data_IF_491229866265
#
_entry.id   IF_491229866265
#
_cell.length_a   1.000
_cell.length_b   1.000
_cell.length_c   1.000
_cell.angle_alpha   90.00
_cell.angle_beta   90.00
_cell.angle_gamma   90.00
#
_symmetry.space_group_name_H-M   'P 1'
#
loop_
_entity.id
_entity.type
_entity.pdbx_description
1 polymer ?
#
# COMPACT_ATOMS: atom_id res chain seq x y z
N UNK A 1 0.12 -12.83 16.52
CA UNK A 1 1.40 -11.85 15.37
C UNK A 1 0.75 -12.05 14.30
N UNK A 2 0.40 -10.99 13.62
CA UNK A 2 0.47 -10.83 11.51
C UNK A 2 1.58 -11.47 11.47
N UNK A 3 1.31 -12.94 10.45
CA UNK A 3 2.88 -13.24 9.93
C UNK A 3 2.92 -12.69 8.51
N UNK A 4 4.39 -12.34 8.56
CA UNK A 4 4.48 -11.79 6.97
C UNK A 4 4.55 -12.76 5.52
N UNK A 5 4.51 -12.74 4.63
CA UNK A 5 4.20 -13.34 3.78
C UNK A 5 4.73 -12.72 2.08
N UNK A 6 5.39 -14.11 1.55
CA UNK A 6 5.59 -13.70 -0.10
C UNK A 6 5.21 -14.21 -0.10
N UNK A 7 3.83 -13.03 -1.20
CA UNK A 7 2.75 -13.18 -2.51
C UNK A 7 3.52 -13.45 -3.53
N UNK A 8 3.24 -14.21 -3.86
CA UNK A 8 4.02 -14.73 -5.89
C UNK A 8 2.65 -15.00 -6.70
N UNK A 9 2.48 -14.58 -7.43
CA UNK A 9 1.19 -14.57 -8.55
C UNK A 9 1.85 -14.93 -9.80
N UNK A 10 1.50 -15.93 -10.59
CA UNK A 10 2.37 -16.69 -11.73
C UNK A 10 0.49 -16.69 -12.83
N UNK A 11 0.73 -15.74 -13.96
CA UNK A 11 -0.23 -15.62 -14.93
C UNK A 11 0.17 -17.29 -15.67
N UNK A 12 -1.47 -17.57 -16.72
CA UNK A 12 -0.79 -18.87 -17.30
C UNK A 12 0.65 -18.34 -18.86
N UNK A 13 0.68 -17.22 -18.84
CA UNK A 13 1.67 -16.92 -20.01
C UNK A 13 3.20 -16.66 -19.51
N UNK A 14 3.09 -16.93 -18.32
CA UNK A 14 4.59 -17.71 -17.99
C UNK A 14 4.54 -15.89 -16.91
N UNK A 15 3.98 -15.03 -16.99
CA UNK A 15 4.37 -13.80 -16.04
C UNK A 15 4.05 -13.79 -14.73
N UNK A 16 4.99 -13.59 -13.68
CA UNK A 16 5.33 -13.89 -12.73
C UNK A 16 5.58 -12.60 -12.16
N UNK A 17 4.90 -12.12 -10.83
CA UNK A 17 5.41 -11.15 -10.04
C UNK A 17 5.17 -10.95 -8.64
N UNK A 18 5.91 -10.73 -7.47
CA UNK A 18 5.58 -10.94 -6.23
C UNK A 18 5.29 -9.32 -5.31
N UNK A 19 4.47 -9.63 -4.25
CA UNK A 19 4.09 -8.25 -3.63
C UNK A 19 4.96 -8.80 -2.18
N UNK A 20 4.67 -7.97 -1.34
CA UNK A 20 4.26 -8.70 -0.01
C UNK A 20 2.95 -8.22 0.75
N UNK A 21 3.13 -9.53 1.41
CA UNK A 21 1.53 -9.96 1.99
C UNK A 21 1.89 -9.94 3.48
N UNK A 22 1.18 -9.79 4.52
CA UNK A 22 0.87 -10.35 6.05
C UNK A 22 -0.61 -10.81 6.40
N UNK A 23 -0.49 -11.95 6.34
CA UNK A 23 -1.38 -13.19 6.82
C UNK A 23 -2.39 -11.92 8.42
N UNK A 24 -3.53 -12.07 7.99
CA UNK A 24 -4.75 -11.32 8.94
C UNK A 24 -4.61 -11.93 10.41
N UNK A 25 -4.94 -11.56 11.28
CA UNK A 25 -4.72 -11.85 12.70
C UNK A 25 -5.68 -13.07 12.72
N UNK A 26 -6.65 -13.42 12.47
CA UNK A 26 -7.90 -14.28 12.07
C UNK A 26 -7.84 -15.16 11.42
N UNK A 27 -6.57 -15.36 10.79
CA UNK A 27 -6.12 -16.63 9.74
C UNK A 27 -5.92 -17.58 10.47
N UNK A 28 -5.97 -18.92 10.29
CA UNK A 28 -5.80 -20.08 10.97
C UNK A 28 -4.42 -20.05 11.48
N UNK A 29 -4.44 -20.60 12.71
CA UNK A 29 -2.77 -20.64 13.59
C UNK A 29 -1.78 -21.74 13.45
N UNK A 30 -2.52 -22.32 12.01
CA UNK A 30 -1.32 -23.40 11.65
C UNK A 30 -1.03 -23.13 10.30
N UNK A 31 -0.54 -21.73 10.50
CA UNK A 31 -0.18 -20.93 8.65
C UNK A 31 1.19 -22.01 8.00
N UNK A 32 0.28 -22.91 6.96
CA UNK A 32 0.91 -23.54 6.18
C UNK A 32 0.77 -22.50 4.89
N UNK A 33 2.09 -22.58 3.82
CA UNK A 33 1.87 -21.63 2.47
C UNK A 33 0.58 -22.12 1.37
N UNK A 34 -0.34 -21.70 1.09
CA UNK A 34 -1.62 -21.69 0.53
C UNK A 34 -1.38 -21.12 -0.71
N UNK A 35 -2.15 -21.93 -1.78
CA UNK A 35 -2.24 -21.50 -3.41
C UNK A 35 -3.04 -22.27 -4.13
N UNK A 36 -3.20 -21.60 -5.13
CA UNK A 36 -4.86 -21.62 -5.72
C UNK A 36 -5.22 -20.73 -7.00
N UNK A 37 -6.28 -20.98 -7.85
CA UNK A 37 -6.53 -20.10 -8.90
C UNK A 37 -6.97 -18.85 -8.16
N UNK A 38 -6.89 -17.64 -8.66
CA UNK A 38 -7.21 -16.54 -7.80
C UNK A 38 -8.51 -15.83 -8.74
N UNK A 39 -10.06 -15.71 -7.78
CA UNK A 39 -11.14 -15.30 -8.73
C UNK A 39 -11.55 -14.01 -7.84
N UNK A 40 -11.52 -12.58 -8.73
CA UNK A 40 -12.39 -11.48 -7.68
C UNK A 40 -13.49 -11.45 -7.53
N UNK A 41 -13.80 -10.87 -6.47
CA UNK A 41 -15.13 -11.13 -5.99
C UNK A 41 -15.92 -10.33 -6.47
N UNK A 42 -16.93 -10.96 -6.82
CA UNK A 42 -18.59 -9.90 -7.22
C UNK A 42 -19.69 -10.10 -6.32
N UNK A 43 -19.97 -8.62 -5.09
CA UNK A 43 -19.51 -7.72 -5.72
C UNK A 43 -17.93 -7.61 -5.03
N UNK A 44 -17.29 -6.64 -5.77
CA UNK A 44 -15.79 -6.44 -5.18
C UNK A 44 -15.36 -6.18 -3.61
N UNK A 45 -16.18 -5.78 -3.28
CA UNK A 45 -16.53 -5.55 -1.94
C UNK A 45 -16.46 -6.46 -1.20
N UNK A 46 -17.17 -7.38 -1.48
CA UNK A 46 -17.78 -8.46 -0.68
C UNK A 46 -18.80 -7.85 0.18
N UNK A 47 -19.80 -6.65 -0.04
CA UNK A 47 -20.44 -6.09 1.11
C UNK A 47 -22.02 -7.04 1.08
N UNK A 48 -22.11 -7.89 -0.21
CA UNK A 48 -23.23 -8.55 -0.44
C UNK A 48 -22.83 -10.11 -0.52
N UNK A 49 -23.73 -11.49 -0.53
CA UNK A 49 -23.22 -12.45 -0.93
C UNK A 49 -22.77 -12.33 -2.49
N UNK A 50 -21.79 -13.00 -2.22
CA UNK A 50 -21.23 -13.11 -4.09
C UNK A 50 -21.84 -13.81 -4.99
N UNK A 51 -22.13 -13.27 -5.97
CA UNK A 51 -22.85 -13.73 -7.41
C UNK A 51 -22.02 -14.81 -8.15
N UNK A 52 -20.88 -14.69 -8.42
CA UNK A 52 -19.93 -15.36 -8.65
C UNK A 52 -19.46 -16.74 -7.76
N UNK A 53 -20.50 -17.06 -6.65
CA UNK A 53 -19.76 -18.23 -5.70
C UNK A 53 -19.46 -19.81 -6.82
N UNK A 54 -20.00 -19.81 -7.48
CA UNK A 54 -19.37 -21.15 -8.19
C UNK A 54 -17.97 -20.63 -9.10
N UNK A 55 -17.41 -19.56 -9.58
CA UNK A 55 -16.33 -19.56 -9.15
C UNK A 55 -15.22 -19.86 -8.19
N UNK A 56 -15.82 -18.87 -7.41
CA UNK A 56 -14.71 -18.74 -5.85
C UNK A 56 -14.80 -20.61 -5.34
N UNK A 57 -15.36 -20.74 -5.40
CA UNK A 57 -15.84 -22.51 -4.78
C UNK A 57 -14.21 -22.93 -5.18
N UNK A 58 -13.42 -23.47 -3.64
CA UNK A 58 -12.04 -24.00 -4.19
C UNK A 58 -11.36 -23.27 -4.31
N UNK A 59 -11.46 -21.83 -5.03
CA UNK A 59 -10.06 -20.91 -5.07
C UNK A 59 -10.05 -19.88 -4.32
N UNK A 60 -9.03 -19.43 -4.98
CA UNK A 60 -8.91 -18.05 -3.87
C UNK A 60 -9.36 -16.80 -4.46
N UNK A 61 -10.30 -16.26 -3.46
CA UNK A 61 -10.89 -14.79 -3.78
C UNK A 61 -10.32 -13.80 -3.19
N UNK A 62 -10.11 -12.63 -4.39
CA UNK A 62 -9.50 -11.25 -4.06
C UNK A 62 -10.72 -10.44 -3.76
N UNK A 63 -10.24 -9.53 -2.71
CA UNK A 63 -11.37 -8.96 -2.21
C UNK A 63 -10.84 -7.70 -2.11
N UNK A 64 -11.73 -6.65 -2.70
CA UNK A 64 -10.83 -4.99 -2.45
C UNK A 64 -11.44 -4.60 -0.96
N UNK A 65 -10.63 -3.73 0.20
CA UNK A 65 -10.86 -3.58 0.99
C UNK A 65 -11.33 -2.09 0.90
N UNK A 66 -12.43 -1.90 1.65
CA UNK A 66 -13.44 -0.75 2.03
C UNK A 66 -14.14 -0.50 2.93
N UNK A 67 -15.26 0.19 3.58
CA UNK A 67 -15.87 0.24 4.81
C UNK A 67 -16.76 -0.77 5.39
N UNK A 68 -16.45 -2.45 4.94
CA UNK A 68 -17.26 -2.86 5.14
C UNK A 68 -16.55 -4.34 5.51
N UNK A 69 -16.79 -4.56 7.34
CA UNK A 69 -16.03 -5.73 8.09
C UNK A 69 -15.27 -6.12 7.54
N UNK A 70 -13.93 -7.27 7.79
CA UNK A 70 -13.22 -8.32 7.15
C UNK A 70 -14.18 -9.71 7.35
N UNK A 71 -14.75 -9.12 9.16
CA UNK A 71 -15.57 -10.81 8.90
C UNK A 71 -17.12 -10.98 8.00
N UNK A 72 -17.66 -9.81 8.22
CA UNK A 72 -18.76 -9.87 7.01
C UNK A 72 -17.92 -10.10 5.61
N UNK A 73 -16.84 -10.00 4.59
CA UNK A 73 -16.38 -10.24 3.60
C UNK A 73 -15.83 -11.47 3.90
N UNK A 74 -15.28 -12.33 4.80
CA UNK A 74 -15.07 -13.49 4.89
C UNK A 74 -16.15 -14.36 5.27
N UNK A 75 -17.32 -13.72 5.89
CA UNK A 75 -18.47 -15.04 6.02
C UNK A 75 -18.69 -15.02 4.56
N UNK A 76 -18.73 -13.92 3.46
CA UNK A 76 -19.47 -14.30 2.46
C UNK A 76 -18.41 -15.16 1.64
N UNK A 77 -17.33 -14.79 1.73
CA UNK A 77 -15.66 -15.71 1.05
C UNK A 77 -16.27 -17.52 1.65
N UNK A 78 -16.41 -17.19 2.76
CA UNK A 78 -16.65 -18.96 3.31
C UNK A 78 -18.02 -19.30 2.97
N UNK A 79 -19.01 -18.55 2.68
CA UNK A 79 -20.43 -19.26 2.50
C UNK A 79 -20.29 -19.74 0.61
N UNK A 80 -19.48 -18.68 0.17
CA UNK A 80 -19.27 -19.08 -1.51
C UNK A 80 -18.10 -20.42 -1.69
N UNK A 81 -17.39 -21.17 -0.56
CA UNK A 81 -16.68 -22.10 -1.02
C UNK A 81 -15.26 -21.66 -1.15
N UNK A 82 -14.97 -20.02 -0.96
CA UNK A 82 -13.49 -19.94 -1.11
C UNK A 82 -12.51 -20.79 -0.29
N UNK A 83 -10.92 -20.82 -1.08
CA UNK A 83 -10.14 -21.84 -0.20
C UNK A 83 -9.11 -21.20 0.33
N UNK A 84 -9.23 -19.60 0.01
CA UNK A 84 -8.40 -18.58 0.79
C UNK A 84 -8.73 -17.40 0.11
N UNK A 85 -8.43 -16.59 1.18
CA UNK A 85 -9.06 -15.00 0.64
C UNK A 85 -7.28 -13.90 0.80
N UNK A 86 -8.10 -13.43 -0.37
CA UNK A 86 -6.85 -12.52 -0.62
C UNK A 86 -7.46 -10.84 -0.41
N UNK A 87 -7.26 -9.80 0.57
CA UNK A 87 -7.66 -8.43 0.78
C UNK A 87 -6.66 -7.71 0.20
N UNK A 88 -7.42 -6.64 -1.01
CA UNK A 88 -6.35 -5.93 -1.58
C UNK A 88 -6.28 -4.50 -0.86
N UNK A 89 -5.41 -3.97 -0.22
CA UNK A 89 -5.99 -2.75 0.46
C UNK A 89 -5.39 -1.72 -0.59
N UNK A 90 -6.65 -1.10 -0.17
CA UNK A 90 -6.90 0.10 -1.00
C UNK A 90 -6.32 1.30 -0.61
N UNK A 91 -6.14 1.21 0.60
CA UNK A 91 -5.00 2.68 1.69
C UNK A 91 -4.09 2.17 1.60
N UNK A 92 -3.22 3.70 2.22
CA UNK A 92 -2.14 3.67 2.41
C UNK A 92 -1.35 3.10 3.85
N UNK A 93 -3.12 2.85 4.76
CA UNK A 93 -2.57 2.11 5.92
C UNK A 93 -3.16 0.79 5.91
N UNK A 94 -2.23 -0.26 6.21
CA UNK A 94 -2.52 -1.83 5.98
C UNK A 94 -3.10 -2.16 6.90
N UNK A 95 -4.28 -1.42 7.37
CA UNK A 95 -5.18 -2.16 8.67
C UNK A 95 -6.05 -3.32 8.59
N UNK A 96 -5.18 -4.28 9.11
CA UNK A 96 -5.98 -5.47 9.52
C UNK A 96 -7.08 -5.64 10.87
N UNK A 97 -8.40 -5.24 10.76
CA UNK A 97 -8.92 -5.08 11.82
C UNK A 97 -8.70 -6.77 12.38
N UNK A 98 -8.99 -6.73 13.78
CA UNK A 98 -9.26 -8.05 14.33
C UNK A 98 -10.69 -8.24 14.00
N UNK A 99 -10.84 -9.73 13.58
CA UNK A 99 -12.00 -10.93 12.82
C UNK A 99 -11.75 -12.11 13.98
N UNK A 100 -13.27 -12.35 13.32
CA UNK A 100 -13.64 -13.92 14.10
C UNK A 100 -12.46 -15.00 13.78
N UNK A 101 -11.62 -15.89 13.81
CA UNK A 101 -10.80 -16.13 13.94
C UNK A 101 -11.70 -17.73 12.92
N UNK A 102 -10.75 -17.86 11.56
CA UNK A 102 -11.49 -18.97 10.47
C UNK A 102 -10.85 -20.09 10.53
N UNK A 103 -11.08 -21.00 9.65
CA UNK A 103 -10.31 -22.21 8.86
C UNK A 103 -10.07 -21.63 7.64
N UNK A 104 -10.32 -20.45 7.30
CA UNK A 104 -9.72 -20.26 5.57
C UNK A 104 -8.79 -19.24 5.60
N UNK A 105 -7.32 -19.63 5.20
CA UNK A 105 -6.50 -18.73 5.31
C UNK A 105 -6.73 -17.69 4.41
N UNK A 106 -6.05 -16.37 4.89
CA UNK A 106 -5.99 -14.96 4.69
C UNK A 106 -5.10 -14.20 4.78
N UNK A 107 -4.88 -13.48 3.47
CA UNK A 107 -3.64 -12.61 3.41
C UNK A 107 -3.99 -11.35 3.10
N UNK A 108 -3.65 -10.16 3.70
CA UNK A 108 -3.39 -9.11 2.87
C UNK A 108 -2.10 -8.18 1.92
N UNK A 109 -2.74 -7.97 1.07
CA UNK A 109 -1.92 -7.39 0.17
C UNK A 109 -1.90 -5.96 -0.48
N UNK A 110 -0.94 -5.42 -1.31
CA UNK A 110 -0.93 -3.63 -1.33
C UNK A 110 -1.96 -4.33 -2.61
N UNK A 111 -2.76 -2.91 -2.76
CA UNK A 111 -3.91 -2.52 -3.82
C UNK A 111 -3.08 -2.92 -5.26
N UNK A 112 -1.69 -2.66 -5.75
CA UNK A 112 -0.93 -2.63 -6.64
C UNK A 112 -1.25 -4.06 -7.20
N UNK A 113 -1.61 -4.82 -5.87
CA UNK A 113 -1.87 -6.27 -6.88
C UNK A 113 -3.07 -6.50 -7.34
N UNK A 114 -4.22 -5.87 -6.77
CA UNK A 114 -5.33 -5.80 -7.26
C UNK A 114 -5.86 -5.17 -8.67
N UNK A 115 -4.94 -3.54 -8.44
CA UNK A 115 -5.03 -3.26 -10.14
C UNK A 115 -4.00 -3.75 -11.47
N UNK A 116 -2.91 -4.40 -10.87
CA UNK A 116 -2.44 -5.52 -11.57
C UNK A 116 -3.12 -6.66 -11.86
N UNK A 117 -3.79 -7.23 -11.15
CA UNK A 117 -4.92 -8.44 -11.42
C UNK A 117 -6.02 -8.19 -12.16
N UNK A 118 -7.03 -7.02 -11.55
CA UNK A 118 -8.10 -6.82 -12.55
C UNK A 118 -7.83 -5.60 -13.78
N UNK A 119 -6.86 -4.79 -13.64
CA UNK A 119 -5.72 -4.33 -15.14
C UNK A 119 -5.80 -4.96 -15.91
N UNK A 120 -5.30 -6.37 -15.80
CA UNK A 120 -4.84 -7.58 -16.35
C UNK A 120 -6.06 -8.57 -17.06
N UNK A 121 -7.20 -7.60 -16.73
CA UNK A 121 -8.61 -8.18 -17.62
C UNK A 121 -8.91 -9.91 -16.45
N UNK A 122 -9.09 -9.84 -14.97
CA UNK A 122 -9.76 -11.06 -14.38
C UNK A 122 -11.05 -11.27 -14.94
N UNK A 123 -11.67 -10.42 -16.08
CA UNK A 123 -13.14 -9.96 -16.58
C UNK A 123 -12.41 -10.89 -18.04
N UNK A 124 -11.87 -10.94 -18.34
CA UNK A 124 -10.89 -11.28 -20.06
C UNK A 124 -10.09 -12.97 -20.27
N UNK A 125 -10.90 -13.19 -18.89
CA UNK A 125 -10.52 -15.34 -18.96
C UNK A 125 -9.02 -15.43 -18.31
N UNK A 126 -8.26 -14.58 -18.25
CA UNK A 126 -6.75 -14.69 -17.78
C UNK A 126 -6.34 -15.75 -16.32
N UNK A 127 -5.98 -16.81 -16.42
CA UNK A 127 -6.47 -17.42 -14.48
C UNK A 127 -4.60 -17.06 -14.30
N UNK A 128 -4.84 -16.61 -12.56
CA UNK A 128 -4.08 -16.13 -11.84
C UNK A 128 -3.42 -17.50 -10.78
N UNK A 129 -2.40 -17.87 -10.47
CA UNK A 129 -2.37 -18.92 -9.50
C UNK A 129 -1.43 -18.55 -8.60
N UNK A 130 -2.05 -17.88 -7.22
CA UNK A 130 -1.36 -17.35 -5.88
C UNK A 130 -0.63 -18.68 -5.71
N UNK A 131 0.80 -17.80 -5.08
CA UNK A 131 1.51 -18.76 -3.94
C UNK A 131 2.38 -17.90 -2.41
N UNK A 132 1.99 -18.32 -1.50
CA UNK A 132 1.38 -17.23 0.04
C UNK A 132 2.63 -17.96 1.05
N UNK A 133 3.88 -17.75 0.77
CA UNK A 133 4.65 -18.58 1.76
C UNK A 133 5.66 -17.60 2.55
N UNK A 134 5.43 -18.17 3.86
CA UNK A 134 5.15 -17.37 4.94
C UNK A 134 6.92 -16.95 4.77
N UNK A 135 7.10 -15.90 5.34
CA UNK A 135 9.02 -15.17 4.90
C UNK A 135 9.52 -14.89 6.41
N UNK A 136 9.52 -16.05 6.91
CA UNK A 136 10.54 -16.10 8.49
C UNK A 136 11.66 -15.31 8.54
N UNK A 137 12.54 -14.96 7.23
CA UNK A 137 13.70 -15.10 7.14
C UNK A 137 13.95 -13.19 6.82
N UNK A 138 12.78 -12.77 6.27
CA UNK A 138 13.00 -11.51 5.94
C UNK A 138 12.52 -10.46 7.13
N UNK A 139 11.41 -11.03 8.04
CA UNK A 139 10.97 -10.16 9.21
C UNK A 139 12.32 -10.42 10.42
N UNK A 140 13.19 -10.95 10.62
CA UNK A 140 14.15 -11.37 11.48
C UNK A 140 15.21 -10.45 11.21
N UNK A 141 15.43 -10.54 9.42
CA UNK A 141 16.38 -9.27 8.96
C UNK A 141 16.33 -7.86 9.14
N UNK A 142 14.71 -7.86 8.95
CA UNK A 142 14.36 -6.41 9.13
C UNK A 142 14.00 -6.05 11.01
N UNK A 143 13.98 -6.88 11.60
CA UNK A 143 14.10 -6.51 13.15
C UNK A 143 15.90 -6.56 13.87
N UNK A 144 16.98 -7.31 12.96
CA UNK A 144 18.16 -7.06 13.43
C UNK A 144 18.51 -5.32 12.33
N UNK A 145 18.04 -4.97 11.46
CA UNK A 145 18.20 -3.81 10.93
C UNK A 145 17.67 -2.69 12.08
N UNK A 146 16.47 -2.50 12.48
CA UNK A 146 15.73 -1.56 13.69
C UNK A 146 16.88 -1.76 14.51
N UNK A 147 17.59 -2.54 15.46
CA UNK A 147 18.26 -2.87 16.15
C UNK A 147 19.37 -2.68 16.51
N UNK A 148 20.43 -2.47 15.09
CA UNK A 148 21.15 -2.64 14.78
C UNK A 148 21.13 -1.12 14.55
N UNK A 149 20.32 -0.63 13.88
CA UNK A 149 20.47 0.88 13.95
C UNK A 149 20.47 1.54 14.75
N UNK A 150 19.18 1.51 16.19
CA UNK A 150 19.09 1.67 17.24
C UNK A 150 20.58 1.69 18.05
N UNK A 151 21.15 0.94 18.12
CA UNK A 151 22.52 0.41 19.03
C UNK A 151 23.60 1.41 18.07
N UNK A 152 23.84 1.36 16.78
CA UNK A 152 24.92 2.33 16.80
C UNK A 152 24.54 4.34 16.61
N UNK A 153 23.02 4.43 17.29
CA UNK A 153 23.56 5.68 17.47
C UNK A 153 21.82 6.48 16.31
N UNK A 154 21.39 5.55 15.54
CA UNK A 154 21.15 5.97 14.33
C UNK A 154 19.80 6.82 15.33
N UNK A 155 18.71 7.94 14.97
CA UNK A 155 17.47 7.98 15.02
C UNK A 155 16.35 7.45 13.89
N UNK A 156 15.65 6.54 14.38
CA UNK A 156 14.43 5.75 13.62
C UNK A 156 13.45 6.44 14.13
N UNK A 157 12.55 6.52 13.02
CA UNK A 157 11.09 7.66 12.85
C UNK A 157 9.75 6.38 13.41
N UNK A 158 9.17 6.48 14.36
CA UNK A 158 8.07 5.70 14.09
C UNK A 158 7.13 6.46 14.04
N UNK A 159 6.38 6.48 12.77
CA UNK A 159 5.24 6.94 12.02
C UNK A 159 3.57 5.99 13.21
N UNK A 160 2.84 6.63 13.23
CA UNK A 160 1.58 6.24 14.13
C UNK A 160 0.72 7.06 13.61
N UNK A 161 -0.28 6.24 12.62
CA UNK A 161 -1.25 6.68 11.85
C UNK A 161 -2.43 6.14 13.12
N UNK A 162 -3.22 7.29 13.44
CA UNK A 162 -4.55 7.50 14.19
C UNK A 162 -5.51 7.25 13.18
N UNK A 163 -6.05 6.09 13.16
CA UNK A 163 -7.47 5.74 11.49
C UNK A 163 -8.83 6.00 12.39
N UNK A 164 -9.31 5.59 13.79
CA UNK A 164 -10.50 5.99 13.82
C UNK A 164 -11.01 5.11 15.61
N UNK A 165 -12.20 5.94 15.79
CA UNK A 165 -12.75 4.90 17.17
C UNK A 165 -13.95 4.37 17.08
N UNK A 166 -13.94 3.73 18.05
CA UNK A 166 -15.37 2.35 17.95
C UNK A 166 -15.95 2.71 19.25
N UNK A 167 -17.07 2.94 19.24
CA UNK A 167 -17.81 3.08 20.62
C UNK A 167 -16.81 3.27 22.05
N UNK A 168 -16.73 5.04 21.52
CA UNK A 168 -16.16 5.23 22.68
C UNK A 168 -17.51 6.05 23.78
N UNK A 169 -16.61 6.23 24.99
CA UNK A 169 -17.93 6.24 25.91
C UNK A 169 -18.31 7.67 25.43
N UNK A 170 -19.86 7.79 26.06
CA UNK A 170 -20.28 9.67 25.42
C UNK A 170 -20.06 10.47 26.69
N UNK A 171 -19.69 11.14 26.50
CA UNK A 171 -19.46 12.71 27.59
C UNK A 171 -20.46 13.18 27.47
N UNK A 172 -21.26 13.57 26.43
CA UNK A 172 -22.45 14.33 25.92
C UNK A 172 -23.48 13.81 25.88
N UNK A 173 -24.78 14.70 27.12
CA UNK A 173 -26.09 14.04 27.14
C UNK A 173 -27.15 14.78 25.54
N UNK A 174 -26.57 15.62 24.84
CA UNK A 174 -27.53 16.37 24.19
C UNK A 174 -26.65 16.93 22.53
N UNK A 175 -25.79 16.88 22.46
CA UNK A 175 -24.33 16.98 21.51
C UNK A 175 -23.83 15.65 21.06
N UNK A 176 -23.26 15.98 19.87
CA UNK A 176 -22.05 15.04 19.36
C UNK A 176 -20.77 15.55 19.86
N UNK A 177 -20.26 14.63 20.23
CA UNK A 177 -18.88 14.62 20.91
C UNK A 177 -17.86 15.48 19.78
N UNK A 178 -16.91 16.07 20.12
CA UNK A 178 -15.34 16.87 19.13
C UNK A 178 -14.42 16.05 19.61
N UNK A 179 -14.18 14.54 19.39
CA UNK A 179 -13.05 13.72 19.86
C UNK A 179 -11.45 13.98 19.36
N UNK A 180 -10.69 14.11 19.74
CA UNK A 180 -9.36 13.80 19.48
C UNK A 180 -8.39 13.21 19.92
N UNK A 181 -7.17 12.19 19.85
CA UNK A 181 -6.01 11.80 19.96
C UNK A 181 -4.91 12.50 20.48
N UNK A 182 -4.51 12.00 21.29
CA UNK A 182 -3.03 12.37 22.01
C UNK A 182 -2.02 11.13 21.98
N UNK A 183 -0.92 11.26 21.71
CA UNK A 183 0.17 9.97 21.50
C UNK A 183 1.23 10.58 22.40
N UNK A 184 1.83 10.18 23.77
CA UNK A 184 3.08 10.01 23.87
C UNK A 184 4.09 9.24 23.24
N UNK A 185 5.04 9.14 23.54
CA UNK A 185 6.37 8.22 23.16
C UNK A 185 7.60 8.91 23.79
N UNK A 186 7.89 8.03 25.03
CA UNK A 186 8.95 9.01 25.75
C UNK A 186 8.60 10.38 25.82
N UNK A 187 9.04 11.61 26.05
CA UNK A 187 9.38 13.16 26.08
C UNK A 187 8.40 13.98 25.27
N UNK A 188 8.46 13.02 23.84
CA UNK A 188 7.33 13.66 22.56
C UNK A 188 5.85 13.20 22.54
N UNK A 189 5.02 14.49 22.44
CA UNK A 189 3.69 14.61 22.24
C UNK A 189 3.62 14.81 20.94
N UNK A 190 1.94 14.15 20.51
CA UNK A 190 1.43 14.40 19.46
C UNK A 190 0.31 14.28 19.10
N UNK A 191 -0.80 15.30 18.76
CA UNK A 191 -2.55 15.35 18.67
C UNK A 191 -2.93 15.17 17.23
N UNK A 192 -3.86 14.44 17.25
CA UNK A 192 -4.67 14.51 16.06
C UNK A 192 -5.68 15.88 16.37
N UNK A 193 -5.91 16.25 14.27
CA UNK A 193 -6.96 17.61 14.61
C UNK A 193 -7.96 16.49 15.27
N UNK A 194 -9.28 17.33 15.87
CA UNK A 194 -10.64 17.13 16.27
C UNK A 194 -11.46 16.86 15.06
N UNK A 195 -12.11 16.20 15.37
CA UNK A 195 -13.15 15.61 14.61
C UNK A 195 -14.31 16.24 14.95
N UNK A 196 -14.57 17.19 14.77
CA UNK A 196 -16.15 17.83 14.64
C UNK A 196 -17.00 17.17 14.50
N UNK A 197 -17.83 16.89 15.71
CA UNK A 197 -19.49 16.12 15.47
C UNK A 197 -18.70 14.98 15.45
N UNK A 198 -18.06 14.20 15.32
CA UNK A 198 -17.25 12.65 15.42
C UNK A 198 -18.06 11.61 16.46
N UNK A 199 -18.69 12.31 17.37
CA UNK A 199 -19.51 11.35 18.05
C UNK A 199 -18.62 10.06 18.66
N UNK A 200 -19.17 8.88 18.90
CA UNK A 200 -18.57 7.99 19.33
C UNK A 200 -17.96 6.59 18.45
N UNK A 201 -17.81 7.41 16.93
CA UNK A 201 -17.28 6.85 15.64
C UNK A 201 -16.70 7.37 14.97
N UNK A 202 -15.39 8.15 15.43
CA UNK A 202 -14.66 9.38 15.01
C UNK A 202 -13.76 8.51 14.04
N UNK A 203 -13.53 9.34 12.85
CA UNK A 203 -12.55 8.99 11.76
C UNK A 203 -11.33 9.87 11.62
N UNK A 204 -10.18 9.64 11.78
CA UNK A 204 -9.35 10.87 11.94
C UNK A 204 -8.30 10.39 10.73
N UNK A 205 -7.87 9.27 10.09
CA UNK A 205 -6.67 8.89 9.32
C UNK A 205 -5.69 9.82 9.33
N UNK A 206 -5.34 9.80 10.72
CA UNK A 206 -3.86 11.20 11.33
C UNK A 206 -2.06 10.70 11.36
N UNK A 207 -1.24 11.10 10.34
CA UNK A 207 -0.19 10.51 10.51
C UNK A 207 0.53 11.55 11.45
N UNK A 208 0.90 11.03 12.80
CA UNK A 208 1.79 11.29 14.01
C UNK A 208 3.57 10.98 13.82
N UNK A 209 4.26 11.78 13.68
CA UNK A 209 5.72 11.39 14.00
C UNK A 209 6.66 11.24 15.09
N UNK A 210 7.28 10.33 15.63
CA UNK A 210 7.97 10.41 16.99
C UNK A 210 9.30 10.18 16.16
N UNK A 211 10.59 10.64 16.88
CA UNK A 211 11.89 10.10 17.37
C UNK A 211 12.18 8.97 17.56
N UNK A 212 12.48 7.96 17.75
CA UNK A 212 13.11 6.59 18.19
C UNK A 212 14.49 6.65 18.03
N UNK A 213 15.23 6.50 19.27
CA UNK A 213 16.66 6.39 19.72
C UNK A 213 16.54 5.17 20.75
N UNK A 214 17.78 4.63 21.23
CA UNK A 214 18.32 3.72 22.06
C UNK A 214 17.80 4.31 23.21
N UNK A 215 17.62 4.96 23.60
CA UNK A 215 17.25 6.04 24.64
C UNK A 215 15.63 6.04 25.04
N UNK A 216 15.02 5.69 23.77
CA UNK A 216 13.23 6.42 23.79
C UNK A 216 12.32 4.79 24.38
N UNK A 217 11.93 5.00 25.21
CA UNK A 217 11.16 3.89 25.80
C UNK A 217 10.42 3.01 24.77
N UNK A 218 10.13 2.00 25.06
CA UNK A 218 9.82 0.77 23.75
C UNK A 218 7.88 0.58 24.26
N UNK A 219 7.27 1.82 25.11
CA UNK A 219 5.85 2.13 25.03
C UNK A 219 5.40 3.40 24.92
N UNK A 220 4.07 3.13 24.14
CA UNK A 220 3.63 4.59 23.83
C UNK A 220 2.34 4.72 24.72
N UNK A 221 1.52 5.52 25.11
CA UNK A 221 0.39 5.92 25.31
C UNK A 221 -0.37 6.98 24.42
N UNK A 222 -1.74 6.20 24.82
CA UNK A 222 -2.70 6.83 23.98
C UNK A 222 -4.16 7.44 25.09
N UNK A 223 -4.33 8.65 24.66
CA UNK A 223 -4.90 9.64 25.57
C UNK A 223 -6.17 10.13 24.62
N UNK A 224 -8.08 9.27 24.44
CA UNK A 224 -8.56 10.20 24.00
C UNK A 224 -9.36 11.56 24.88
N UNK A 225 -10.06 12.86 24.19
CA UNK A 225 -10.32 14.00 24.57
C UNK A 225 -11.37 14.04 24.04
N UNK A 226 -12.41 15.02 24.10
CA UNK A 226 -13.53 15.31 23.99
C UNK A 226 -13.13 16.93 23.62
N UNK A 227 -13.00 17.66 22.73
CA UNK A 227 -12.63 18.86 22.64
C UNK A 227 -14.10 20.36 23.28
N UNK A 228 -14.16 20.78 23.98
CA UNK A 228 -15.18 21.21 24.22
C UNK A 228 -14.35 23.18 23.96
N UNK A 229 -15.48 24.07 23.22
CA UNK A 229 -14.72 25.32 22.79
C UNK A 229 -14.33 26.13 24.04
N UNK A 230 -14.93 25.95 24.76
CA UNK A 230 -14.98 27.06 26.40
C UNK A 230 -14.88 26.59 27.28
N UNK A 231 -14.45 25.16 27.41
CA UNK A 231 -13.97 24.42 28.71
C UNK A 231 -12.90 23.83 28.76
N UNK A 232 -12.16 23.02 29.54
CA UNK A 232 -11.08 21.88 29.11
C UNK A 232 -11.49 21.21 28.80
N UNK A 233 -10.97 20.55 27.79
CA UNK A 233 -11.11 18.73 26.90
C UNK A 233 -11.45 17.92 28.47
N UNK A 234 -12.48 17.42 28.04
CA UNK A 234 -13.22 16.25 29.06
C UNK A 234 -12.42 14.57 28.26
N UNK A 235 -12.10 14.21 29.19
CA UNK A 235 -11.65 12.90 29.24
C UNK A 235 -12.99 11.65 28.84
N UNK A 236 -12.32 11.13 27.80
CA UNK A 236 -13.05 10.37 27.07
C UNK A 236 -12.56 9.00 27.63
N UNK A 237 -11.10 8.74 27.35
CA UNK A 237 -10.42 7.22 28.08
C UNK A 237 -9.32 7.34 27.36
N UNK A 238 -7.87 6.46 28.29
CA UNK A 238 -7.09 6.38 27.93
C UNK A 238 -6.23 5.11 27.96
N UNK A 239 -5.30 4.62 26.87
CA UNK A 239 -4.37 3.50 27.66
C UNK A 239 -3.05 4.10 27.98
N UNK A 240 -2.18 3.39 28.57
CA UNK A 240 -1.13 4.02 29.35
C UNK A 240 -0.29 2.89 28.76
N UNK A 241 0.22 1.66 28.55
CA UNK A 241 1.12 0.75 28.34
C UNK A 241 0.70 0.07 26.97
N UNK A 242 0.64 0.71 25.98
CA UNK A 242 0.74 0.07 24.35
C UNK A 242 2.84 0.16 24.02
N UNK A 243 2.43 -1.28 24.37
CA UNK A 243 3.78 -1.88 23.92
C UNK A 243 4.56 -1.73 22.32
N UNK A 244 5.73 -1.17 21.95
CA UNK A 244 6.43 -0.81 20.51
C UNK A 244 7.21 -2.12 20.43
N UNK A 245 7.27 -3.45 21.27
CA UNK A 245 7.68 -4.36 20.76
C UNK A 245 7.71 -4.73 19.53
N UNK A 246 6.08 -5.62 19.25
CA UNK A 246 5.93 -5.67 17.37
C UNK A 246 5.84 -4.67 16.67
N UNK A 247 6.03 -3.87 16.86
CA UNK A 247 6.58 -2.47 15.56
C UNK A 247 7.90 -3.00 15.58
N UNK A 248 8.62 -2.59 16.99
CA UNK A 248 10.13 -3.15 16.41
C UNK A 248 10.70 -3.76 16.06
N UNK A 249 10.42 -5.13 16.17
CA UNK A 249 10.25 -6.73 15.71
C UNK A 249 9.89 -7.20 13.99
N UNK A 250 8.51 -6.19 13.67
CA UNK A 250 8.16 -6.54 12.35
C UNK A 250 8.32 -5.61 11.78
N UNK A 251 8.36 -4.42 12.59
CA UNK A 251 8.48 -3.14 10.99
C UNK A 251 7.41 -2.27 10.72
N UNK A 252 6.05 -2.90 11.23
CA UNK A 252 4.71 -2.61 10.90
C UNK A 252 4.14 -3.23 12.00
N UNK A 253 3.01 -2.77 12.94
CA UNK A 253 2.06 -3.25 13.60
C UNK A 253 0.76 -2.44 13.44
N UNK A 254 -0.04 -3.03 14.05
CA UNK A 254 -2.04 -2.38 14.15
C UNK A 254 -2.37 -2.89 15.09
N UNK A 255 -3.43 -2.20 15.64
CA UNK A 255 -4.05 -2.67 17.12
C UNK A 255 -5.10 -1.52 17.33
N UNK A 256 -6.11 -2.63 17.84
CA UNK A 256 -7.25 -1.64 17.98
C UNK A 256 -6.75 -1.53 19.92
N UNK A 257 -6.63 -0.52 20.12
CA UNK A 257 -6.29 -0.15 21.56
C UNK A 257 -7.32 0.18 22.43
N UNK A 258 -7.84 -0.53 23.36
CA UNK A 258 -8.87 -0.52 23.84
C UNK A 258 -8.89 0.70 24.91
N UNK A 259 -9.29 1.58 25.69
CA UNK A 259 -9.52 2.76 26.41
C UNK A 259 -10.27 2.20 27.55
N UNK A 260 -10.08 2.97 28.79
CA UNK A 260 -10.48 3.05 29.94
C UNK A 260 -10.50 4.28 30.49
N UNK A 261 -11.50 4.31 31.34
CA UNK A 261 -11.69 6.11 31.97
C UNK A 261 -11.12 5.76 33.10
N UNK A 262 -11.13 6.72 34.51
CA UNK A 262 -10.33 7.11 35.34
C UNK A 262 -10.79 6.18 36.53
N UNK A 263 -11.85 5.82 36.20
CA UNK A 263 -12.37 4.17 37.44
C UNK A 263 -12.12 3.14 36.61
N UNK A 264 -11.62 2.77 35.71
CA UNK A 264 -10.70 1.69 34.97
C UNK A 264 -12.20 1.05 34.05
N UNK A 265 -13.55 1.33 33.82
CA UNK A 265 -14.20 1.37 33.30
C UNK A 265 -14.15 1.33 31.28
N UNK A 266 -14.50 0.22 30.70
CA UNK A 266 -14.26 0.26 28.87
C UNK A 266 -14.70 1.27 28.44
N UNK A 267 -14.42 2.05 28.15
CA UNK A 267 -14.38 3.65 27.16
C UNK A 267 -14.42 3.82 26.06
N UNK A 268 -14.38 2.07 25.08
CA UNK A 268 -14.12 1.87 24.03
C UNK A 268 -12.63 1.79 23.28
N UNK A 269 -12.53 1.80 21.92
CA UNK A 269 -11.10 1.36 21.79
C UNK A 269 -10.73 2.79 20.39
N UNK A 270 -9.67 2.78 20.08
CA UNK A 270 -9.27 3.41 19.00
C UNK A 270 -7.90 2.55 17.95
N UNK A 271 -8.26 2.58 16.61
CA UNK A 271 -7.58 1.95 15.89
C UNK A 271 -6.20 2.37 15.60
N UNK A 272 -5.22 1.87 15.34
CA UNK A 272 -3.65 2.80 14.91
C UNK A 272 -2.75 1.59 14.07
N UNK A 273 -2.48 2.43 12.95
CA UNK A 273 -1.01 1.85 12.30
C UNK A 273 0.25 2.36 12.80
N UNK A 274 1.23 1.43 13.14
CA UNK A 274 2.23 1.66 13.39
C UNK A 274 4.04 1.33 12.42
N UNK A 275 4.40 2.26 11.91
CA UNK A 275 5.55 1.31 11.45
C UNK A 275 6.92 2.92 11.51
N UNK A 276 7.95 2.07 11.28
CA UNK A 276 9.31 2.21 12.00
C UNK A 276 10.20 2.60 10.79
N UNK A 277 10.87 3.24 10.40
CA UNK A 277 11.41 4.10 9.03
C UNK A 277 12.72 4.21 9.73
N UNK A 278 14.13 3.15 9.35
CA UNK A 278 15.20 3.92 9.82
C UNK A 278 15.68 4.56 9.19
N UNK A 279 16.50 5.99 9.92
CA UNK A 279 16.71 7.04 9.40
C UNK A 279 18.62 6.87 8.85
N UNK A 280 18.82 7.50 7.57
CA UNK A 280 20.12 7.16 6.84
C UNK A 280 21.16 7.05 7.75
N UNK A 281 22.16 6.63 7.30
CA UNK A 281 23.35 6.74 8.12
C UNK A 281 24.35 8.25 7.94
N UNK A 282 25.23 8.23 8.86
CA UNK A 282 25.94 9.55 8.93
C UNK A 282 26.95 9.18 7.12
N UNK A 283 27.04 8.47 6.72
CA UNK A 283 27.68 8.22 5.37
C UNK A 283 26.58 8.40 4.08
N UNK A 284 25.32 7.88 4.11
CA UNK A 284 24.56 7.90 3.37
C UNK A 284 24.01 9.67 3.70
N UNK A 285 23.99 10.29 4.38
CA UNK A 285 23.81 11.93 4.53
C UNK A 285 24.89 12.60 4.09
N UNK A 286 26.13 12.22 4.14
CA UNK A 286 27.44 12.62 3.53
C UNK A 286 27.46 12.37 1.89
N UNK A 287 26.91 11.60 1.87
CA UNK A 287 26.34 11.22 0.00
C UNK A 287 25.68 12.16 -0.61
N UNK A 288 24.00 12.05 0.19
CA UNK A 288 23.02 13.08 -0.32
C UNK A 288 23.72 14.30 -0.38
N UNK A 289 23.97 15.28 0.93
CA UNK A 289 24.86 16.26 0.46
C UNK A 289 25.98 16.55 -0.27
N UNK A 290 26.93 15.26 -0.95
CA UNK A 290 27.40 15.81 -1.95
C UNK A 290 26.68 16.08 -3.37
N UNK A 291 25.60 16.18 -3.75
CA UNK A 291 24.84 16.52 -4.85
C UNK A 291 25.38 15.33 -5.78
N UNK A 292 25.55 14.24 -5.90
CA UNK A 292 25.69 13.24 -7.33
C UNK A 292 24.14 13.33 -7.87
N UNK A 293 23.74 13.52 -8.22
CA UNK A 293 22.24 13.63 -9.42
C UNK A 293 22.56 12.78 -9.49
N UNK A 294 22.03 11.32 -9.39
CA UNK A 294 22.12 9.95 -9.83
C UNK A 294 20.71 10.00 -10.85
N UNK A 295 20.92 8.89 -11.98
CA UNK A 295 20.57 9.23 -13.24
C UNK A 295 19.89 8.07 -13.20
N UNK A 296 19.01 8.06 -14.12
CA UNK A 296 18.31 7.05 -14.75
C UNK A 296 18.80 6.55 -15.99
N UNK A 297 19.12 5.35 -16.47
CA UNK A 297 19.33 5.34 -18.15
C UNK A 297 18.21 4.22 -18.82
N UNK A 298 17.52 4.99 -19.36
CA UNK A 298 16.09 4.08 -19.81
C UNK A 298 16.03 3.82 -20.94
N UNK A 299 16.88 2.46 -21.43
CA UNK A 299 16.34 1.92 -23.07
C UNK A 299 15.25 1.37 -23.17
N UNK A 300 14.87 2.26 -24.47
CA UNK A 300 13.26 2.51 -25.48
C UNK A 300 13.77 1.47 -26.38
N UNK A 301 13.92 0.02 -26.86
CA UNK A 301 13.74 -0.37 -27.61
C UNK A 301 12.84 -0.47 -28.90
N UNK A 302 11.65 -0.57 -28.57
CA UNK A 302 10.54 -0.28 -29.85
C UNK A 302 8.80 -0.82 -28.90
N UNK A 303 8.27 -1.02 -29.79
CA UNK A 303 7.16 -1.21 -29.28
C UNK A 303 6.41 -2.12 -30.82
N UNK A 304 5.42 -3.27 -30.39
CA UNK A 304 4.76 -3.85 -31.50
C UNK A 304 3.03 -3.95 -31.22
N UNK A 305 2.28 -4.39 -31.85
CA UNK A 305 1.18 -4.06 -32.41
C UNK A 305 0.29 -2.82 -31.68
N UNK A 306 1.15 -1.84 -32.14
CA UNK A 306 0.50 -0.25 -32.31
C UNK A 306 -1.02 -0.64 -32.88
N UNK A 307 -2.26 0.50 -32.65
CA UNK A 307 -2.76 0.81 -33.18
C UNK A 307 -2.86 1.59 -34.66
N UNK A 308 -3.31 1.48 -35.84
CA UNK A 308 -2.95 2.23 -36.80
C UNK A 308 -3.85 3.13 -37.37
N UNK A 309 -4.14 4.02 -36.80
CA UNK A 309 -5.10 5.41 -36.43
C UNK A 309 -5.11 6.20 -37.92
N UNK A 310 -4.29 5.51 -38.95
CA UNK A 310 -4.70 6.32 -40.27
C UNK A 310 -6.17 5.56 -40.86
N UNK A 311 -6.28 6.76 -41.57
CA UNK A 311 -7.68 7.15 -42.49
C UNK A 311 -7.75 5.81 -43.27
N UNK A 312 -8.65 4.85 -42.99
CA UNK A 312 -9.07 3.88 -43.98
C UNK A 312 -7.64 2.55 -43.92
N UNK A 313 -6.62 2.72 -43.12
CA UNK A 313 -5.71 1.61 -42.98
C UNK A 313 -4.69 2.28 -44.22
N UNK A 314 -4.77 3.70 -44.71
CA UNK A 314 -3.96 3.83 -45.68
C UNK A 314 -2.97 5.06 -45.24
N UNK A 315 -2.03 4.55 -45.09
CA UNK A 315 -0.52 5.54 -44.37
C UNK A 315 0.09 4.51 -42.91
N UNK A 316 1.24 4.26 -43.04
CA UNK A 316 1.81 4.09 -41.76
C UNK A 316 2.20 4.63 -40.55
N UNK A 317 1.58 4.85 -39.22
CA UNK A 317 2.13 5.63 -38.18
C UNK A 317 3.28 5.72 -37.87
N UNK A 318 3.40 7.55 -37.42
CA UNK A 318 4.75 7.73 -37.23
C UNK A 318 5.06 7.85 -35.60
N UNK A 319 5.24 6.29 -35.30
CA UNK A 319 4.85 6.75 -33.93
C UNK A 319 6.62 7.27 -32.90
N UNK A 320 6.76 7.77 -31.99
CA UNK A 320 7.30 8.07 -30.85
C UNK A 320 6.66 7.62 -29.44
N UNK A 321 7.89 7.71 -28.76
CA UNK A 321 7.59 6.93 -27.28
C UNK A 321 7.83 8.58 -26.14
N UNK A 322 6.88 8.56 -25.56
CA UNK A 322 7.16 9.67 -24.17
C UNK A 322 7.39 8.89 -22.70
N UNK A 323 8.54 9.15 -22.50
CA UNK A 323 9.12 8.38 -20.72
C UNK A 323 8.59 9.83 -19.78
N UNK A 324 7.69 9.51 -18.59
CA UNK A 324 7.73 10.60 -17.97
C UNK A 324 7.84 10.16 -16.26
N UNK A 325 9.21 11.05 -15.65
CA UNK A 325 9.62 10.41 -14.34
C UNK A 325 9.87 11.34 -13.57
N UNK A 326 9.04 11.81 -12.10
CA UNK A 326 9.12 12.73 -11.16
C UNK A 326 8.75 13.91 -12.10
N UNK A 327 7.93 14.02 -12.77
CA UNK A 327 7.75 15.20 -13.49
C UNK A 327 8.73 15.46 -14.53
N UNK A 328 9.34 14.89 -14.87
CA UNK A 328 10.41 15.17 -16.27
C UNK A 328 9.86 14.02 -16.95
N UNK A 329 9.68 14.93 -18.08
CA UNK A 329 9.06 14.27 -19.53
C UNK A 329 10.26 14.30 -20.37
N UNK A 330 10.52 13.38 -21.02
CA UNK A 330 11.36 13.20 -22.15
C UNK A 330 11.08 12.56 -23.29
N UNK A 331 11.26 12.55 -24.54
CA UNK A 331 10.55 11.08 -25.65
C UNK A 331 11.72 10.52 -26.52
N UNK A 332 11.42 9.53 -27.30
CA UNK A 332 12.08 9.25 -28.31
C UNK A 332 12.40 10.19 -29.45
N UNK A 333 13.04 9.53 -30.59
CA UNK A 333 12.82 10.44 -32.23
C UNK A 333 11.89 9.64 -32.54
N UNK A 334 10.82 9.99 -33.43
CA UNK A 334 9.62 9.64 -34.08
C UNK A 334 10.55 9.00 -35.16
N UNK A 335 9.96 7.45 -35.27
CA UNK A 335 9.89 6.26 -36.55
C UNK A 335 8.89 6.47 -37.12
N UNK A 336 9.52 7.21 -38.33
CA UNK A 336 8.70 7.58 -39.83
C UNK A 336 8.01 6.46 -40.24
N UNK A 337 6.98 6.11 -40.81
CA UNK A 337 6.45 4.82 -41.07
C UNK A 337 6.86 3.88 -39.95
N UNK A 338 6.67 4.21 -39.05
CA UNK A 338 7.06 2.84 -37.97
C UNK A 338 5.95 1.97 -37.91
N UNK A 339 4.50 2.28 -38.16
CA UNK A 339 3.26 1.91 -38.18
C UNK A 339 3.30 1.06 -37.08
N UNK A 340 2.71 -0.32 -36.77
CA UNK A 340 2.50 -1.15 -35.44
C UNK A 340 3.65 -1.48 -34.88
N UNK A 341 4.94 -1.51 -35.16
CA UNK A 341 6.19 -2.51 -34.58
C UNK A 341 7.82 -1.46 -34.67
N UNK A 342 7.55 -0.54 -34.42
CA UNK A 342 8.56 0.29 -34.24
C UNK A 342 9.50 0.43 -33.48
N UNK A 343 10.75 0.35 -33.62
CA UNK A 343 12.34 0.27 -33.56
C UNK A 343 12.87 1.45 -33.08
N UNK A 344 12.58 2.01 -31.79
CA UNK A 344 13.77 3.43 -31.70
C UNK A 344 15.41 3.52 -30.96
N UNK A 345 14.99 1.96 -30.22
CA UNK A 345 16.98 1.64 -29.81
C UNK A 345 17.55 2.81 -29.51
N UNK A 346 16.80 3.52 -28.67
CA UNK A 346 17.41 4.58 -27.81
C UNK A 346 16.95 4.70 -26.49
N UNK A 347 18.09 5.33 -25.87
CA UNK A 347 18.18 5.22 -24.49
C UNK A 347 18.21 7.26 -24.16
N UNK A 348 17.03 6.75 -22.52
CA UNK A 348 16.42 8.12 -22.51
C UNK A 348 17.13 8.66 -20.90
N UNK A 349 18.00 9.38 -20.77
CA UNK A 349 18.80 9.80 -19.63
C UNK A 349 17.91 10.99 -18.41
N UNK A 350 17.15 10.01 -18.05
CA UNK A 350 16.59 11.15 -16.57
C UNK A 350 16.68 10.92 -15.34
N UNK A 351 17.13 12.10 -14.25
CA UNK A 351 17.13 12.31 -13.17
C UNK A 351 16.36 10.82 -12.18
N UNK A 352 17.62 10.18 -11.47
CA UNK A 352 16.33 9.72 -10.73
C UNK A 352 15.63 9.39 -9.45
N UNK A 353 14.35 9.97 -9.15
CA UNK A 353 13.52 10.62 -8.31
C UNK A 353 14.33 9.98 -6.61
N UNK A 354 13.96 10.92 -5.71
CA UNK A 354 14.17 10.60 -4.42
C UNK A 354 13.11 9.28 -3.86
N UNK A 355 13.09 8.38 -3.24
CA UNK A 355 12.16 7.48 -2.51
C UNK A 355 11.92 8.83 -1.61
N UNK A 356 10.69 9.06 -1.84
CA UNK A 356 9.87 9.79 -0.01
C UNK A 356 9.94 11.57 -0.62
N UNK A 357 9.99 11.76 -1.84
CA UNK A 357 9.83 13.40 -1.96
C UNK A 357 8.30 13.19 -2.45
N UNK A 358 7.50 11.93 -2.55
CA UNK A 358 5.91 12.24 -3.26
C UNK A 358 5.55 10.66 -3.36
N UNK A 359 4.51 10.47 -3.73
CA UNK A 359 3.87 9.09 -3.85
C UNK A 359 3.99 9.13 -5.45
N UNK A 360 3.77 9.63 -6.28
CA UNK A 360 4.12 9.43 -7.63
C UNK A 360 5.29 9.69 -7.90
N UNK A 361 6.30 9.94 -6.91
CA UNK A 361 7.90 10.39 -7.28
C UNK A 361 8.83 8.88 -8.36
N UNK A 362 8.21 7.58 -7.80
CA UNK A 362 8.81 6.71 -8.01
C UNK A 362 8.03 5.94 -9.03
N UNK A 363 7.19 6.69 -9.86
CA UNK A 363 6.57 6.16 -10.95
C UNK A 363 6.93 6.88 -12.47
N UNK A 364 7.16 5.61 -12.94
CA UNK A 364 7.63 6.00 -14.91
C UNK A 364 6.18 5.68 -15.60
N UNK A 365 6.12 6.91 -16.38
CA UNK A 365 4.66 6.91 -16.70
C UNK A 365 5.13 6.15 -18.63
N UNK A 366 5.10 5.62 -19.38
CA UNK A 366 4.85 5.18 -20.55
C UNK A 366 4.23 5.60 -21.76
N UNK A 367 4.15 6.26 -22.81
CA UNK A 367 3.57 6.67 -23.62
C UNK A 367 3.83 6.42 -25.12
N UNK A 368 3.19 5.79 -26.13
CA UNK A 368 3.29 5.86 -27.41
C UNK A 368 2.47 6.87 -28.33
N UNK A 369 3.06 7.53 -28.67
CA UNK A 369 2.21 8.77 -29.76
C UNK A 369 2.32 8.45 -30.76
N UNK A 370 1.56 8.71 -31.85
CA UNK A 370 1.69 9.15 -33.18
C UNK A 370 1.69 10.39 -33.86
N UNK A 371 3.13 10.45 -34.36
CA UNK A 371 2.88 12.20 -34.61
C UNK A 371 2.25 12.45 -35.90
N UNK A 372 1.20 13.73 -35.71
CA UNK A 372 0.32 14.42 -36.48
C UNK A 372 1.20 14.54 -37.79
N UNK A 373 1.13 14.74 -38.46
CA UNK A 373 1.69 15.12 -39.76
C UNK A 373 1.22 17.18 -40.03
N UNK A 374 2.03 17.68 -40.41
CA UNK A 374 1.52 18.96 -41.16
C UNK A 374 1.26 20.19 -39.91
N UNK A 375 1.11 21.48 -40.33
CA UNK A 375 0.66 22.25 -39.66
C UNK A 375 -0.76 22.63 -38.47
N UNK A 376 -1.74 21.89 -39.00
CA UNK A 376 -2.78 21.03 -38.33
C UNK A 376 -2.74 19.67 -37.54
N UNK A 377 -1.64 19.01 -37.99
CA UNK A 377 -1.81 17.35 -37.32
C UNK A 377 -1.90 17.73 -36.02
N UNK A 378 -2.69 16.87 -35.03
CA UNK A 378 -1.85 16.75 -33.32
C UNK A 378 -1.58 15.43 -33.40
N UNK A 379 -0.64 15.47 -32.26
CA UNK A 379 -0.44 14.01 -32.19
C UNK A 379 -1.45 13.35 -31.19
N UNK A 380 -1.55 12.04 -31.43
CA UNK A 380 -2.80 10.79 -30.99
C UNK A 380 -1.63 9.86 -30.46
N UNK A 381 -2.89 9.28 -29.10
CA UNK A 381 -2.29 8.69 -28.31
C UNK A 381 -2.21 7.06 -28.87
N UNK A 382 -1.44 6.39 -28.90
CA UNK A 382 -1.51 5.19 -30.06
C UNK A 382 -1.57 3.66 -28.59
N UNK A 383 -0.78 4.37 -27.52
CA UNK A 383 -1.09 3.62 -26.43
C UNK A 383 -0.45 4.32 -25.17
N UNK A 384 -0.49 3.31 -23.77
CA UNK A 384 -0.38 4.08 -22.13
C UNK A 384 0.14 2.74 -21.74
N UNK A 385 1.17 2.64 -21.35
CA UNK A 385 1.43 1.67 -19.97
C UNK A 385 1.21 2.69 -18.56
N UNK A 386 0.58 2.03 -17.93
CA UNK A 386 -0.02 2.38 -16.23
C UNK A 386 1.70 2.26 -15.31
N UNK A 387 2.38 3.73 -15.66
CA UNK A 387 2.76 3.90 -13.77
C UNK A 387 3.78 2.67 -13.60
N UNK A 388 5.37 2.15 -14.08
CA UNK A 388 6.24 1.46 -14.01
C UNK A 388 6.54 2.18 -12.21
N UNK A 389 6.83 1.21 -11.36
CA UNK A 389 7.32 1.54 -9.65
C UNK A 389 8.58 1.21 -10.12
N UNK A 390 9.21 2.35 -9.68
CA UNK A 390 10.83 2.19 -9.93
C UNK A 390 12.04 1.82 -8.42
N UNK A 391 11.41 1.43 -7.31
CA UNK A 391 11.17 1.65 -6.05
C UNK A 391 12.55 0.61 -5.85
N UNK A 392 12.71 -0.90 -6.93
CA UNK A 392 13.89 -1.66 -6.69
C UNK A 392 15.06 -1.33 -7.39
N UNK A 393 14.51 -0.45 -8.48
CA UNK A 393 15.50 0.22 -9.01
C UNK A 393 16.43 0.76 -8.40
N UNK A 394 15.86 2.32 -7.70
CA UNK A 394 15.98 2.93 -7.21
C UNK A 394 16.83 2.66 -5.54
N UNK A 395 16.28 1.61 -4.78
CA UNK A 395 16.80 1.06 -4.09
C UNK A 395 18.09 0.43 -4.06
N UNK A 396 18.12 -0.69 -5.02
CA UNK A 396 19.08 -1.95 -5.15
C UNK A 396 19.70 -1.82 -6.33
N UNK A 397 19.26 -1.04 -7.60
CA UNK A 397 20.16 -0.66 -8.37
C UNK A 397 20.01 -2.26 -9.56
N UNK A 398 18.24 -2.57 -9.21
CA UNK A 398 18.24 -3.80 -10.10
C UNK A 398 17.70 -3.41 -11.41
N UNK A 399 18.40 -3.72 -12.73
CA UNK A 399 18.09 -3.83 -14.15
C UNK A 399 16.25 -3.83 -14.01
N UNK A 400 15.39 -3.58 -14.69
CA UNK A 400 14.56 -3.95 -14.91
C UNK A 400 14.27 -3.97 -16.68
N UNK A 401 13.37 -4.79 -16.84
CA UNK A 401 13.17 -5.32 -18.04
C UNK A 401 11.28 -5.27 -18.22
N UNK A 402 11.71 -5.06 -19.70
CA UNK A 402 9.46 -5.19 -19.66
C UNK A 402 9.32 -5.32 -21.11
N UNK A 403 8.29 -5.76 -21.70
CA UNK A 403 7.83 -5.91 -22.98
C UNK A 403 6.59 -5.06 -22.36
N UNK A 404 5.85 -4.26 -23.58
CA UNK A 404 5.03 -3.00 -23.26
C UNK A 404 4.02 -3.74 -24.58
#
# INVERSE_FOLDING_TARGET
QPLNCKATFKGEKGDTFSARGVYTPFSPASQRAFQGDIVAADPVLADKPLRNAGRVRDNLVLILRGDVSFDTKMKHAMDAGASGVIFANTDDALYIAEGTPTDVPSVMVDNQVYMSLHGRNLIGGQKFKGDFDIDRMQSVAYTNKIEEALSHGRVCKLEVTVIGGSGLKDMEFLFNMDPYVELRVGNQVRRTKTHREGGQNPVWNQKLRFSLTAKTPKVMSLTCFDEETLKAADLVGFNKDISLDSVLKSGLSELSVPLQDEEKMPSGSIDVSMRVIIGKSPEEKKQAAKGVKTMLDIQIEGATGLENKHIFGIGASNPFCKVTVAGVCKRTKTHKEGGEDPLWNQTIRMPAPRLGDGVDSKYMIVEVWDQGEGILGKDELLGKFDAFDLTRTLENGDPWAGLI
#
